data_IF_585282718025
#
_entry.id   IF_585282718025
#
_cell.length_a   1.000
_cell.length_b   1.000
_cell.length_c   1.000
_cell.angle_alpha   90.00
_cell.angle_beta   90.00
_cell.angle_gamma   90.00
#
_symmetry.space_group_name_H-M   'P 1'
#
loop_
_entity.id
_entity.type
_entity.pdbx_description
1 polymer ?
#
# COMPACT_ATOMS: atom_id res chain seq x y z
N UNK A 1 1.62 18.08 19.64
CA UNK A 1 2.46 17.88 20.75
C UNK A 1 2.95 16.27 20.99
N UNK A 2 3.97 16.48 21.62
CA UNK A 2 4.50 14.77 21.87
C UNK A 2 5.62 15.06 23.30
N UNK A 3 4.53 14.33 23.96
CA UNK A 3 5.04 14.19 25.63
C UNK A 3 5.70 12.61 25.47
N UNK A 4 7.20 13.05 26.58
CA UNK A 4 7.35 11.42 26.67
C UNK A 4 7.52 11.10 28.09
N UNK A 5 7.03 9.92 28.66
CA UNK A 5 6.83 9.69 29.96
C UNK A 5 8.09 8.84 30.43
N UNK A 6 9.13 8.96 31.06
CA UNK A 6 10.25 8.13 31.40
C UNK A 6 10.52 8.25 32.33
N UNK A 7 10.36 7.26 33.54
CA UNK A 7 10.96 7.20 35.16
C UNK A 7 11.50 6.70 34.89
N UNK A 8 12.90 6.61 35.98
CA UNK A 8 13.73 5.74 36.36
C UNK A 8 13.31 4.70 36.66
N UNK A 9 14.16 3.66 35.96
CA UNK A 9 13.41 2.44 36.13
C UNK A 9 12.41 1.66 35.03
N UNK A 10 11.37 2.19 34.44
CA UNK A 10 10.27 1.52 33.81
C UNK A 10 10.99 2.15 32.59
N UNK A 11 9.79 1.55 31.19
CA UNK A 11 9.80 1.24 29.88
C UNK A 11 9.17 2.83 29.83
N UNK A 12 9.99 3.52 28.44
CA UNK A 12 9.39 4.71 27.85
C UNK A 12 7.93 5.01 27.35
N UNK A 13 7.29 6.00 27.59
CA UNK A 13 5.88 6.05 26.88
C UNK A 13 6.15 7.32 26.08
N UNK A 14 5.89 7.32 24.80
CA UNK A 14 5.65 8.78 24.10
C UNK A 14 4.24 8.99 23.41
N UNK A 15 3.70 10.40 24.00
CA UNK A 15 2.07 10.35 23.37
C UNK A 15 2.03 11.19 22.35
N UNK A 16 1.58 11.56 21.32
CA UNK A 16 1.40 11.72 19.90
C UNK A 16 -0.44 12.59 20.39
N UNK A 17 -0.26 14.02 20.61
CA UNK A 17 -1.40 14.83 20.54
C UNK A 17 -1.31 15.59 19.32
N UNK A 18 -2.33 14.94 18.03
CA UNK A 18 -2.68 15.87 16.71
C UNK A 18 -1.56 15.02 16.09
N UNK A 19 -1.73 16.32 14.98
CA UNK A 19 -0.91 15.70 14.19
C UNK A 19 -1.37 16.04 12.37
N UNK A 20 -1.12 17.11 11.62
CA UNK A 20 -1.95 17.09 10.48
C UNK A 20 -1.04 16.28 9.78
N UNK A 21 -1.39 15.78 8.62
CA UNK A 21 -1.29 15.07 7.42
C UNK A 21 -0.02 15.80 6.67
N UNK A 22 -0.02 16.69 6.43
CA UNK A 22 1.02 17.88 5.74
C UNK A 22 2.31 17.60 7.27
N UNK A 23 2.55 17.46 8.41
CA UNK A 23 3.48 17.38 8.97
C UNK A 23 3.93 16.13 9.53
N UNK A 24 3.15 15.23 8.82
CA UNK A 24 3.61 13.70 9.58
C UNK A 24 5.30 13.00 9.73
N UNK A 25 5.97 13.99 8.21
CA UNK A 25 7.02 13.01 8.60
C UNK A 25 8.00 13.83 9.50
N UNK A 26 8.00 15.18 9.94
CA UNK A 26 9.00 15.87 10.70
C UNK A 26 8.01 15.33 12.08
N UNK A 27 6.69 15.23 12.16
CA UNK A 27 6.48 14.64 13.98
C UNK A 27 7.23 13.49 14.04
N UNK A 28 7.47 12.49 13.15
CA UNK A 28 7.60 11.19 13.02
C UNK A 28 9.26 11.25 13.37
N UNK A 29 10.10 12.15 13.26
CA UNK A 29 11.48 12.67 13.13
C UNK A 29 11.48 13.30 14.52
N UNK A 30 11.01 14.09 14.66
CA UNK A 30 10.87 14.27 16.53
C UNK A 30 10.61 13.57 17.19
N UNK A 31 9.24 12.60 17.09
CA UNK A 31 9.32 11.11 18.21
C UNK A 31 10.57 10.48 18.35
N UNK A 32 11.06 10.22 17.33
CA UNK A 32 12.51 9.11 17.22
C UNK A 32 13.61 10.04 18.02
N UNK A 33 13.61 11.56 17.61
CA UNK A 33 14.84 12.13 18.66
C UNK A 33 14.71 12.52 20.06
N UNK A 34 13.07 12.28 20.30
CA UNK A 34 12.64 11.82 22.14
C UNK A 34 12.98 10.58 22.38
N UNK A 35 12.91 9.56 21.28
CA UNK A 35 13.09 8.09 22.18
C UNK A 35 14.77 7.56 21.98
N UNK A 36 15.55 8.34 20.94
CA UNK A 36 17.25 7.66 20.66
C UNK A 36 17.44 7.14 21.99
N UNK A 37 17.67 7.66 23.10
CA UNK A 37 18.33 7.65 24.52
C UNK A 37 17.55 6.18 24.97
N UNK A 38 16.88 6.19 24.65
CA UNK A 38 16.09 5.05 25.09
C UNK A 38 15.93 3.82 23.82
N UNK A 39 16.60 3.63 23.06
CA UNK A 39 16.77 2.79 22.28
C UNK A 39 17.92 1.97 22.28
N UNK A 40 18.10 1.01 21.77
CA UNK A 40 19.33 0.20 21.80
C UNK A 40 20.61 0.70 20.69
N UNK A 41 21.85 0.25 20.57
CA UNK A 41 22.42 0.39 19.17
C UNK A 41 22.03 -0.71 18.24
N UNK A 42 22.24 -0.32 16.95
CA UNK A 42 22.37 1.31 16.60
C UNK A 42 21.04 2.18 16.28
N UNK A 43 20.28 1.51 16.76
CA UNK A 43 19.04 2.73 16.88
C UNK A 43 19.21 4.05 17.39
N UNK A 44 19.87 4.56 18.38
CA UNK A 44 20.11 5.41 19.54
C UNK A 44 20.94 5.76 18.51
N UNK A 45 21.70 5.77 17.43
CA UNK A 45 22.68 6.60 16.52
C UNK A 45 22.60 6.49 15.40
N UNK A 46 21.36 6.49 15.08
CA UNK A 46 20.83 7.14 13.92
C UNK A 46 20.42 7.86 13.56
N UNK A 47 20.95 8.70 12.71
CA UNK A 47 20.53 9.66 11.64
C UNK A 47 19.13 10.01 11.39
N UNK A 48 18.20 11.10 11.32
CA UNK A 48 17.22 11.45 10.68
C UNK A 48 17.48 11.71 8.64
N UNK A 49 17.09 10.50 8.10
CA UNK A 49 16.96 9.88 6.59
C UNK A 49 15.78 10.30 5.98
N UNK A 50 14.42 10.23 6.50
CA UNK A 50 12.95 10.24 5.76
C UNK A 50 12.89 11.19 4.87
N UNK A 51 13.44 12.33 5.04
CA UNK A 51 13.69 13.81 4.03
C UNK A 51 13.70 13.28 2.91
N UNK A 52 14.70 12.17 2.53
CA UNK A 52 15.45 12.44 0.89
C UNK A 52 14.79 10.98 0.78
N UNK A 53 14.38 10.12 1.08
CA UNK A 53 14.15 8.49 1.06
C UNK A 53 12.44 8.96 0.20
N UNK A 54 12.61 7.77 -0.88
CA UNK A 54 11.31 8.14 -1.70
C UNK A 54 10.65 7.19 -0.35
N UNK A 55 8.70 7.08 -0.76
CA UNK A 55 8.54 6.62 -0.36
C UNK A 55 7.88 5.03 -1.33
N UNK A 56 8.01 4.10 -0.78
CA UNK A 56 7.46 2.77 -1.68
C UNK A 56 6.78 2.81 -2.52
N UNK A 57 6.85 2.95 -4.18
CA UNK A 57 6.20 3.33 -4.62
C UNK A 57 6.18 4.01 -5.44
N UNK A 58 6.85 5.41 -4.83
CA UNK A 58 7.47 6.68 -5.25
C UNK A 58 8.75 6.93 -5.84
N UNK A 59 9.86 5.41 -6.17
CA UNK A 59 11.17 5.79 -6.52
C UNK A 59 11.02 5.98 -7.79
N UNK A 60 10.66 7.43 -8.23
CA UNK A 60 10.96 7.75 -9.33
C UNK A 60 10.28 9.25 -9.46
N UNK A 61 11.33 10.33 -9.87
CA UNK A 61 10.61 11.58 -10.10
C UNK A 61 9.29 11.90 -10.27
N UNK A 62 9.12 13.05 -9.83
CA UNK A 62 7.60 13.47 -10.01
C UNK A 62 7.31 13.95 -11.41
N UNK A 63 7.60 14.00 -12.05
CA UNK A 63 8.14 14.70 -13.77
C UNK A 63 7.68 13.65 -14.51
N UNK A 64 8.35 12.28 -14.26
CA UNK A 64 8.36 11.32 -14.89
C UNK A 64 7.07 9.87 -14.79
N UNK A 65 6.14 10.57 -14.38
CA UNK A 65 4.60 10.01 -14.03
C UNK A 65 4.45 9.05 -15.83
N UNK A 66 4.21 10.21 -17.00
CA UNK A 66 3.88 10.24 -18.20
C UNK A 66 4.94 8.87 -18.87
N UNK A 67 6.16 8.96 -18.31
CA UNK A 67 7.10 8.38 -18.72
C UNK A 67 6.97 6.76 -18.27
N UNK A 68 6.30 6.63 -16.99
CA UNK A 68 6.40 5.80 -15.93
C UNK A 68 4.63 4.80 -16.95
N UNK A 69 3.89 5.56 -17.46
CA UNK A 69 2.57 4.84 -18.26
C UNK A 69 3.10 4.52 -19.67
N UNK A 70 3.68 5.49 -20.21
CA UNK A 70 4.06 4.50 -21.38
C UNK A 70 5.04 3.54 -21.42
N UNK A 71 6.11 3.36 -20.88
CA UNK A 71 6.83 2.04 -20.43
C UNK A 71 5.94 1.02 -20.00
N UNK A 72 5.13 1.10 -18.98
CA UNK A 72 3.96 0.08 -18.88
C UNK A 72 2.96 -0.15 -20.44
N UNK A 73 2.84 0.74 -20.70
CA UNK A 73 2.04 0.56 -22.42
C UNK A 73 2.73 -0.13 -23.25
N UNK A 74 4.04 0.09 -23.15
CA UNK A 74 5.38 -0.11 -24.44
C UNK A 74 5.26 -1.87 -24.01
N UNK A 75 5.15 -2.24 -22.47
CA UNK A 75 5.60 -3.62 -22.11
C UNK A 75 4.58 -4.87 -22.14
N UNK A 76 3.42 -3.90 -21.60
CA UNK A 76 2.52 -4.74 -21.58
C UNK A 76 1.20 -4.30 -22.68
N UNK A 77 1.22 -4.36 -23.74
CA UNK A 77 0.39 -3.78 -25.56
C UNK A 77 -1.07 -4.29 -25.47
N UNK A 78 -1.11 -5.40 -24.91
CA UNK A 78 -2.16 -5.78 -24.78
C UNK A 78 -3.60 -5.34 -23.70
N UNK A 79 -2.92 -4.99 -22.97
CA UNK A 79 -3.45 -4.13 -21.65
C UNK A 79 -4.32 -2.48 -21.92
N UNK A 80 -5.34 -2.35 -21.58
CA UNK A 80 -6.24 -0.81 -21.48
C UNK A 80 -5.12 -0.04 -21.10
N UNK A 81 -4.86 1.06 -21.73
CA UNK A 81 -4.43 2.25 -21.27
C UNK A 81 -4.57 2.80 -20.03
N UNK A 82 -6.00 2.90 -20.02
CA UNK A 82 -6.79 3.32 -19.01
C UNK A 82 -6.26 2.62 -17.56
N UNK A 83 -6.71 1.72 -17.89
CA UNK A 83 -5.58 0.64 -16.29
C UNK A 83 -4.74 0.47 -15.85
N UNK A 84 -3.77 0.72 -17.37
CA UNK A 84 -2.31 1.35 -17.05
C UNK A 84 -2.11 2.43 -16.16
N UNK A 85 -2.24 3.12 -16.78
CA UNK A 85 -2.40 4.89 -16.13
C UNK A 85 -3.03 4.75 -14.72
N UNK A 86 -4.15 4.01 -14.78
CA UNK A 86 -5.03 3.64 -13.34
C UNK A 86 -3.84 3.23 -12.07
N UNK A 87 -3.72 2.06 -12.76
CA UNK A 87 -2.02 1.28 -11.89
C UNK A 87 -1.11 1.90 -11.41
N UNK A 88 -0.80 2.90 -12.33
CA UNK A 88 0.36 3.83 -12.46
C UNK A 88 0.13 4.71 -11.31
N UNK A 89 -1.06 4.92 -11.14
CA UNK A 89 -1.48 6.06 -10.37
C UNK A 89 -1.46 5.90 -8.67
N UNK A 90 -1.70 4.38 -8.78
CA UNK A 90 -2.46 4.18 -7.41
C UNK A 90 -1.07 3.11 -6.45
N UNK A 91 0.15 2.72 -7.46
CA UNK A 91 1.24 2.22 -7.06
C UNK A 91 2.18 2.43 -7.51
N UNK A 92 2.52 2.97 -8.36
CA UNK A 92 3.54 3.55 -9.11
C UNK A 92 4.76 2.74 -9.67
N UNK A 93 6.09 2.65 -9.19
CA UNK A 93 6.61 1.45 -9.55
C UNK A 93 6.51 0.22 -9.23
N UNK A 94 5.94 -0.14 -7.72
CA UNK A 94 5.23 -1.47 -7.70
C UNK A 94 4.00 -1.71 -8.18
N UNK A 95 3.55 -1.44 -9.76
CA UNK A 95 3.02 -1.97 -10.58
C UNK A 95 3.81 -3.33 -11.21
N UNK A 96 4.97 -3.12 -11.57
CA UNK A 96 5.31 -3.95 -11.86
C UNK A 96 5.92 -5.26 -11.40
N UNK A 97 5.08 -5.63 -9.75
CA UNK A 97 5.01 -6.42 -9.03
C UNK A 97 3.52 -7.16 -9.27
N UNK A 98 2.31 -6.17 -9.53
CA UNK A 98 1.57 -6.43 -9.46
C UNK A 98 1.25 -7.24 -11.13
N UNK A 99 1.54 -6.48 -12.32
CA UNK A 99 1.91 -6.95 -13.13
C UNK A 99 2.69 -8.39 -13.90
N UNK A 100 3.34 -8.60 -13.09
CA UNK A 100 4.56 -9.81 -12.98
C UNK A 100 3.46 -10.91 -13.68
N UNK A 101 3.83 -11.37 -14.74
CA UNK A 101 3.72 -12.31 -15.32
C UNK A 101 2.58 -12.39 -16.10
N UNK A 102 1.85 -11.05 -16.28
CA UNK A 102 0.96 -10.50 -16.98
C UNK A 102 1.00 -10.63 -18.58
N UNK A 103 0.58 -11.36 -19.64
CA UNK A 103 0.47 -10.99 -21.15
C UNK A 103 -0.38 -10.43 -21.59
N UNK A 104 -1.52 -10.39 -21.52
CA UNK A 104 -2.99 -10.78 -21.74
C UNK A 104 -4.28 -10.24 -20.34
N UNK A 105 -5.15 -9.74 -21.08
CA UNK A 105 -6.24 -8.99 -20.41
C UNK A 105 -6.70 -10.70 -19.23
N UNK A 106 -6.63 -11.69 -19.99
CA UNK A 106 -7.40 -12.75 -19.60
C UNK A 106 -6.08 -13.13 -17.94
N UNK A 107 -5.05 -12.91 -18.32
CA UNK A 107 -4.56 -13.02 -16.77
C UNK A 107 -4.58 -12.21 -15.52
N UNK A 108 -5.15 -11.30 -15.83
CA UNK A 108 -5.45 -10.36 -14.62
C UNK A 108 -6.56 -10.87 -13.78
N UNK A 109 -7.34 -12.10 -14.65
CA UNK A 109 -8.44 -12.62 -14.05
C UNK A 109 -9.41 -12.04 -14.15
N UNK A 110 -11.14 -12.38 -12.54
CA UNK A 110 -12.23 -11.83 -13.18
C UNK A 110 -12.25 -10.21 -12.80
N UNK A 111 -12.62 -9.65 -13.77
CA UNK A 111 -13.01 -8.18 -13.24
C UNK A 111 -14.44 -7.88 -12.38
N UNK A 112 -14.24 -7.19 -11.38
CA UNK A 112 -14.78 -6.65 -10.25
C UNK A 112 -15.83 -5.60 -10.35
N UNK A 113 -15.20 -4.55 -11.84
CA UNK A 113 -15.99 -3.63 -12.45
C UNK A 113 -14.85 -2.47 -12.03
N UNK A 114 -15.17 -1.45 -12.74
CA UNK A 114 -14.45 -0.18 -13.12
C UNK A 114 -13.02 -0.94 -12.48
N UNK A 115 -12.34 -1.58 -13.75
CA UNK A 115 -10.97 -1.71 -14.19
C UNK A 115 -9.95 -2.64 -12.84
N UNK A 116 -11.10 -3.02 -11.61
CA UNK A 116 -10.60 -3.87 -10.80
C UNK A 116 -10.24 -5.40 -10.82
N UNK A 117 -9.49 -5.81 -11.03
CA UNK A 117 -9.09 -7.32 -11.66
C UNK A 117 -8.46 -8.25 -10.43
N UNK A 118 -9.09 -9.58 -10.25
CA UNK A 118 -8.57 -10.29 -9.52
C UNK A 118 -7.18 -10.71 -8.91
N UNK A 119 -6.05 -10.03 -10.13
CA UNK A 119 -4.94 -9.74 -9.67
C UNK A 119 -4.56 -8.52 -8.59
N UNK A 120 -5.53 -7.72 -9.39
CA UNK A 120 -5.02 -6.39 -8.29
C UNK A 120 -5.45 -6.76 -7.03
N UNK A 121 -6.54 -7.65 -6.69
CA UNK A 121 -7.18 -7.78 -5.19
C UNK A 121 -6.04 -8.67 -4.68
N UNK A 122 -5.78 -9.57 -5.58
CA UNK A 122 -4.76 -10.53 -4.71
C UNK A 122 -3.59 -9.47 -4.11
N UNK A 123 -3.26 -9.23 -4.69
CA UNK A 123 -1.58 -8.01 -4.58
C UNK A 123 -2.30 -6.91 -3.84
N UNK A 124 -3.09 -6.39 -3.35
CA UNK A 124 -3.57 -5.64 -2.24
C UNK A 124 -3.87 -6.59 -1.18
N UNK A 125 -4.89 -8.00 -1.50
CA UNK A 125 -4.41 -8.64 0.30
C UNK A 125 -3.22 -9.13 0.71
N UNK A 126 -1.98 -9.53 -0.36
CA UNK A 126 -1.08 -9.85 0.04
C UNK A 126 0.02 -8.82 0.40
N UNK A 127 0.13 -7.70 -0.68
CA UNK A 127 1.10 -6.60 -0.21
C UNK A 127 0.35 -5.58 0.59
N UNK A 128 -0.60 -5.37 0.75
CA UNK A 128 -1.41 -3.71 1.18
C UNK A 128 -2.13 -4.60 2.07
N UNK A 129 -1.98 -5.42 2.98
CA UNK A 129 -3.16 -6.23 3.86
C UNK A 129 -4.83 -5.63 3.66
N UNK A 130 -5.13 -5.57 2.53
CA UNK A 130 -6.64 -5.61 2.52
C UNK A 130 -7.30 -6.95 3.17
N UNK A 131 -8.26 -6.84 3.59
CA UNK A 131 -9.28 -7.78 4.99
C UNK A 131 -10.53 -8.14 4.24
N UNK A 132 -10.65 -7.23 3.29
CA UNK A 132 -11.84 -6.87 3.03
C UNK A 132 -12.39 -6.44 1.51
N UNK A 133 -13.49 -6.52 1.04
CA UNK A 133 -13.83 -5.34 0.06
C UNK A 133 -13.75 -4.32 0.66
N UNK A 134 -14.38 -3.71 1.47
CA UNK A 134 -13.91 -2.50 1.91
C UNK A 134 -12.48 -2.11 2.07
N UNK A 135 -11.89 -2.02 2.59
CA UNK A 135 -10.25 -1.94 2.80
C UNK A 135 -9.89 -1.70 0.82
N UNK A 136 -10.14 -2.53 0.04
CA UNK A 136 -10.04 -2.19 -1.12
C UNK A 136 -10.73 -0.95 -1.88
N UNK A 137 -11.69 -1.02 -2.04
CA UNK A 137 -12.97 -0.06 -2.70
C UNK A 137 -13.04 1.24 -1.97
N UNK A 138 -12.64 1.64 -0.73
CA UNK A 138 -12.66 2.94 0.07
C UNK A 138 -11.23 3.50 0.88
N UNK A 139 -10.22 2.48 0.69
CA UNK A 139 -8.93 3.10 1.48
C UNK A 139 -7.97 2.73 0.53
N UNK A 140 -7.70 1.28 -0.49
CA UNK A 140 -6.60 1.87 -1.38
C UNK A 140 -6.87 2.27 -2.46
N UNK A 141 -8.40 2.07 -3.47
CA UNK A 141 -8.33 2.13 -4.78
C UNK A 141 -9.35 3.20 -4.85
N UNK A 142 -10.32 3.64 -4.15
CA UNK A 142 -11.69 4.53 -3.71
C UNK A 142 -12.51 4.53 -5.34
N UNK A 143 -12.21 2.70 -5.56
CA UNK A 143 -13.21 2.05 -6.97
C UNK A 143 -14.68 2.19 -6.39
N UNK A 144 -14.80 2.18 -4.93
CA UNK A 144 -16.20 2.38 -4.36
C UNK A 144 -17.24 3.19 -4.94
N UNK A 145 -16.79 4.03 -5.61
CA UNK A 145 -17.55 5.35 -6.03
C UNK A 145 -18.23 5.10 -7.50
N UNK A 146 -17.34 3.58 -8.32
CA UNK A 146 -17.61 3.39 -9.59
C UNK A 146 -18.34 2.02 -9.55
N UNK A 147 -18.40 1.44 -8.14
CA UNK A 147 -19.24 -0.47 -8.67
C UNK A 147 -20.17 -0.39 -8.05
N UNK A 148 -21.22 -1.13 -8.45
CA UNK A 148 -22.69 -1.15 -7.74
C UNK A 148 -22.41 -2.16 -6.71
N UNK A 149 -23.62 -2.11 -5.97
CA UNK A 149 -23.68 -3.01 -4.11
C UNK A 149 -23.57 -4.63 -4.70
N UNK A 150 -23.82 -4.67 -5.97
CA UNK A 150 -23.42 -6.40 -6.22
C UNK A 150 -22.18 -6.70 -7.06
N UNK A 151 -21.44 -6.09 -7.45
CA UNK A 151 -20.19 -5.74 -7.75
C UNK A 151 -19.43 -5.69 -5.96
N UNK A 152 -19.38 -5.09 -5.75
CA UNK A 152 -18.78 -4.97 -4.36
C UNK A 152 -19.28 -6.52 -3.49
N UNK A 153 -20.54 -6.90 -3.44
CA UNK A 153 -20.78 -7.86 -2.69
C UNK A 153 -20.16 -9.08 -3.29
N UNK A 154 -19.86 -9.32 -4.48
CA UNK A 154 -19.49 -10.31 -5.06
C UNK A 154 -17.80 -10.13 -4.59
N UNK A 155 -17.17 -9.19 -4.86
CA UNK A 155 -15.54 -8.56 -4.15
C UNK A 155 -15.43 -9.11 -2.68
N UNK A 156 -16.57 -9.15 -2.44
CA UNK A 156 -16.25 -9.53 -0.49
C UNK A 156 -16.22 -10.75 -0.56
N UNK A 157 -16.99 -11.71 -1.33
CA UNK A 157 -17.27 -13.16 -1.78
C UNK A 157 -15.93 -13.67 -1.97
N UNK A 158 -15.07 -12.71 -3.12
CA UNK A 158 -14.14 -13.32 -3.52
C UNK A 158 -12.66 -13.21 -2.20
N UNK A 159 -12.80 -11.98 -1.66
CA UNK A 159 -11.89 -11.53 -0.59
C UNK A 159 -11.96 -12.98 0.76
N UNK A 160 -13.12 -13.50 1.19
CA UNK A 160 -13.15 -14.00 2.53
C UNK A 160 -13.29 -15.44 1.99
N UNK A 161 -13.17 -16.32 0.56
CA UNK A 161 -12.57 -17.29 0.08
C UNK A 161 -11.90 -16.97 -0.22
N UNK A 162 -10.78 -16.48 -0.69
CA UNK A 162 -9.19 -16.26 -0.94
C UNK A 162 -8.16 -16.48 0.37
N UNK A 163 -8.50 -15.61 1.37
CA UNK A 163 -8.38 -15.97 3.10
C UNK A 163 -8.96 -16.93 3.63
N UNK A 164 -10.06 -17.76 3.26
CA UNK A 164 -10.10 -18.81 4.01
C UNK A 164 -9.18 -19.98 3.28
N UNK A 165 -9.29 -19.96 1.90
CA UNK A 165 -8.28 -20.64 1.35
C UNK A 165 -6.70 -20.52 1.61
N UNK A 166 -6.17 -19.53 2.04
CA UNK A 166 -4.61 -19.28 2.84
C UNK A 166 -4.78 -19.84 3.90
N UNK A 167 -5.58 -19.48 4.80
CA UNK A 167 -5.74 -20.36 6.15
C UNK A 167 -5.67 -21.61 6.41
N UNK A 168 -6.16 -21.98 5.16
CA UNK A 168 -6.30 -23.72 5.11
C UNK A 168 -4.70 -24.37 4.89
N UNK A 169 -4.18 -23.54 3.97
CA UNK A 169 -2.90 -24.42 3.96
C UNK A 169 -1.66 -23.99 4.57
N UNK A 170 -1.99 -23.13 5.46
CA UNK A 170 -0.61 -22.91 6.64
C UNK A 170 -1.24 -23.53 7.86
N UNK A 171 -2.72 -24.21 7.55
CA UNK A 171 -2.73 -24.93 8.43
C UNK A 171 -2.05 -26.76 8.15
N UNK A 172 -1.87 -26.75 7.07
CA UNK A 172 -1.81 -28.24 6.62
C UNK A 172 -0.43 -28.29 6.13
N UNK A 173 0.50 -27.42 6.36
CA UNK A 173 1.87 -27.01 6.86
C UNK A 173 2.81 -27.24 8.13
#
# INVERSE_FOLDING_TARGET
>A
MLVLDAPHDAAPVLSVFGGKITTYRRLAESALDKLHAHLPAPLRDARPWTATAPLPGGDFEKTRFDALVGDLARRHPALDPALLRRLARAYGTRVDRLLEGVAAPADLGRCFGANLYAREVDYLMEAEWARCAADILWRRSKLGLRVSAEQAAALEDYVVARRDGAERRTQAD
#
